data_IF_953979771842
#
_entry.id   IF_953979771842
#
_cell.length_a   1.000
_cell.length_b   1.000
_cell.length_c   1.000
_cell.angle_alpha   90.00
_cell.angle_beta   90.00
_cell.angle_gamma   90.00
#
_symmetry.space_group_name_H-M   'P 1'
#
loop_
_entity.id
_entity.type
_entity.pdbx_description
1 polymer ?
#
# COMPACT_ATOMS: atom_id res chain seq x y z
N UNK A 1 -32.65 -15.92 73.83
CA UNK A 1 -31.85 -15.09 73.16
C UNK A 1 -29.89 -15.56 72.67
N UNK A 2 -30.15 -16.17 71.71
CA UNK A 2 -28.32 -16.72 71.78
C UNK A 2 -27.78 -15.28 71.24
N UNK A 3 -27.28 -14.34 71.72
CA UNK A 3 -26.06 -13.43 70.83
C UNK A 3 -24.96 -14.52 70.72
N UNK A 4 -25.43 -14.72 68.57
CA UNK A 4 -23.66 -15.41 68.17
C UNK A 4 -23.00 -14.39 68.25
N UNK A 5 -21.72 -14.55 68.96
CA UNK A 5 -20.53 -14.40 69.18
C UNK A 5 -19.69 -14.27 67.82
N UNK A 6 -19.72 -13.61 66.73
CA UNK A 6 -18.62 -13.50 65.82
C UNK A 6 -17.26 -14.15 66.15
N UNK A 7 -16.30 -14.72 65.15
CA UNK A 7 -15.12 -15.55 66.28
C UNK A 7 -14.10 -14.15 65.75
N UNK A 8 -12.83 -13.95 65.97
CA UNK A 8 -12.06 -13.84 65.46
C UNK A 8 -11.27 -13.60 64.08
N UNK A 9 -11.68 -15.08 63.79
CA UNK A 9 -11.47 -15.46 61.94
C UNK A 9 -12.45 -14.40 61.60
N UNK A 10 -13.72 -14.62 61.27
CA UNK A 10 -15.20 -13.82 60.94
C UNK A 10 -14.25 -12.10 60.75
N UNK A 11 -13.99 -11.84 62.22
CA UNK A 11 -13.40 -10.13 61.92
C UNK A 11 -12.78 -9.95 61.02
N UNK A 12 -11.33 -11.09 60.85
CA UNK A 12 -10.23 -10.69 60.01
C UNK A 12 -10.56 -10.55 58.39
N UNK A 13 -11.61 -11.86 58.40
CA UNK A 13 -12.08 -12.04 57.01
C UNK A 13 -12.90 -10.53 56.17
N UNK A 14 -13.76 -10.10 57.10
CA UNK A 14 -14.47 -8.84 56.66
C UNK A 14 -13.81 -7.98 56.37
N UNK A 15 -12.98 -7.64 57.45
CA UNK A 15 -11.68 -6.47 56.82
C UNK A 15 -10.70 -6.74 55.89
N UNK A 16 -10.37 -8.08 55.42
CA UNK A 16 -9.90 -8.53 54.00
C UNK A 16 -10.54 -7.98 52.89
N UNK A 17 -12.12 -8.43 53.32
CA UNK A 17 -13.23 -8.47 52.48
C UNK A 17 -12.96 -6.61 51.79
N UNK A 18 -13.31 -5.70 52.45
CA UNK A 18 -13.54 -4.97 53.30
C UNK A 18 -12.15 -4.04 52.22
N UNK A 19 -10.86 -4.18 52.49
CA UNK A 19 -10.11 -4.00 51.95
C UNK A 19 -10.11 -3.92 50.48
N UNK A 20 -10.35 -5.48 50.08
CA UNK A 20 -10.25 -5.44 48.84
C UNK A 20 -11.59 -4.49 47.83
N UNK A 21 -12.83 -4.82 48.49
CA UNK A 21 -13.84 -3.98 47.92
C UNK A 21 -13.06 -2.60 47.64
N UNK A 22 -12.92 -1.66 48.43
CA UNK A 22 -12.08 -0.45 48.39
C UNK A 22 -11.05 -0.49 47.35
N UNK A 23 -10.09 -0.85 47.30
CA UNK A 23 -8.92 -1.09 46.49
C UNK A 23 -9.80 -1.21 44.68
N UNK A 24 -10.78 -2.37 44.49
CA UNK A 24 -11.61 -2.39 43.42
C UNK A 24 -12.39 -1.19 43.11
N UNK A 25 -13.14 -0.08 43.90
CA UNK A 25 -13.64 0.71 43.75
C UNK A 25 -12.44 1.65 43.22
N UNK A 26 -11.55 2.25 44.13
CA UNK A 26 -10.17 2.73 43.22
C UNK A 26 -9.52 3.03 41.87
N UNK A 27 -9.40 0.92 41.47
CA UNK A 27 -9.62 0.65 40.58
C UNK A 27 -10.69 1.27 38.92
N UNK A 28 -12.01 1.35 40.38
CA UNK A 28 -12.82 1.60 38.78
C UNK A 28 -12.65 2.91 38.81
N UNK A 29 -12.59 3.87 39.71
CA UNK A 29 -12.95 5.09 39.56
C UNK A 29 -11.51 5.67 38.78
N UNK A 30 -10.46 4.86 38.78
CA UNK A 30 -9.15 5.39 38.16
C UNK A 30 -9.29 5.13 36.73
N UNK A 31 -10.57 5.72 36.00
CA UNK A 31 -10.17 6.37 34.66
C UNK A 31 -8.53 6.76 34.06
N UNK A 32 -8.13 6.09 33.39
CA UNK A 32 -6.94 6.59 32.78
C UNK A 32 -7.55 8.21 32.21
N UNK A 33 -7.21 9.45 32.90
CA UNK A 33 -7.25 10.76 32.21
C UNK A 33 -6.04 10.69 31.38
N UNK A 34 -6.75 9.93 30.20
CA UNK A 34 -5.91 10.85 29.00
C UNK A 34 -6.17 12.10 28.99
N UNK A 35 -5.25 12.70 29.22
CA UNK A 35 -5.08 14.33 29.59
C UNK A 35 -4.56 14.46 27.60
N UNK A 36 -5.54 15.17 26.86
CA UNK A 36 -4.70 15.33 25.40
C UNK A 36 -3.87 16.91 25.31
N UNK A 37 -2.51 16.73 25.92
CA UNK A 37 -1.62 17.56 26.41
C UNK A 37 -0.51 17.44 25.65
N UNK A 38 -0.61 18.36 24.50
CA UNK A 38 0.91 18.26 23.80
C UNK A 38 0.97 17.15 22.67
N UNK A 39 -0.14 16.98 21.92
CA UNK A 39 0.00 15.54 20.67
C UNK A 39 -0.23 16.86 19.41
N UNK A 40 -1.43 18.16 19.66
CA UNK A 40 -1.49 18.56 18.51
C UNK A 40 -0.50 19.48 17.42
N UNK A 41 0.37 19.80 17.93
CA UNK A 41 1.88 20.78 17.42
C UNK A 41 2.48 19.69 16.58
N UNK A 42 2.85 18.69 17.04
CA UNK A 42 3.45 17.06 16.36
C UNK A 42 2.74 16.73 15.27
N UNK A 43 1.61 16.09 15.88
CA UNK A 43 0.60 15.69 14.69
C UNK A 43 0.17 16.50 13.35
N UNK A 44 0.17 18.05 13.95
CA UNK A 44 -0.08 18.76 12.61
C UNK A 44 1.78 19.12 11.61
N UNK A 45 2.47 19.36 12.66
CA UNK A 45 4.01 18.95 11.96
C UNK A 45 4.10 17.73 11.04
N UNK A 46 3.47 16.49 11.51
CA UNK A 46 3.79 15.07 10.59
C UNK A 46 2.65 15.26 9.72
N UNK A 47 1.68 15.87 9.70
CA UNK A 47 0.38 15.52 8.62
C UNK A 47 0.83 16.80 7.68
N UNK A 48 1.49 18.25 7.73
CA UNK A 48 2.46 18.66 6.79
C UNK A 48 3.39 18.29 6.10
N UNK A 49 4.19 17.56 6.71
CA UNK A 49 5.58 17.10 6.47
C UNK A 49 4.92 15.81 5.34
N UNK A 50 3.79 14.74 5.67
CA UNK A 50 3.36 14.13 5.23
C UNK A 50 2.68 15.03 3.44
N UNK A 51 1.90 15.79 3.63
CA UNK A 51 1.62 16.75 2.97
C UNK A 51 2.65 17.06 1.39
N UNK A 52 4.15 17.80 2.29
CA UNK A 52 4.70 18.44 1.18
C UNK A 52 5.57 17.29 0.82
N UNK A 53 5.71 16.23 1.05
CA UNK A 53 6.37 15.14 0.63
C UNK A 53 5.18 14.33 -0.86
N UNK A 54 4.41 14.57 -0.39
CA UNK A 54 3.11 14.02 -1.89
C UNK A 54 2.92 15.17 -2.45
N UNK A 55 3.27 16.57 -2.77
CA UNK A 55 3.05 17.45 -3.25
C UNK A 55 4.63 17.65 -4.25
N UNK A 56 5.45 17.61 -3.56
CA UNK A 56 6.74 17.44 -4.33
C UNK A 56 7.16 16.21 -5.11
N UNK A 57 6.65 14.93 -4.87
CA UNK A 57 6.36 13.85 -5.78
C UNK A 57 5.17 14.14 -6.44
N UNK A 58 4.94 14.42 -6.62
CA UNK A 58 3.66 14.53 -7.52
C UNK A 58 3.45 15.52 -8.09
N UNK A 59 4.00 16.81 -8.00
CA UNK A 59 4.67 17.50 -8.85
C UNK A 59 5.30 17.75 -9.95
N UNK A 60 6.48 16.71 -10.01
CA UNK A 60 7.68 16.21 -10.47
C UNK A 60 8.25 15.29 -10.94
N UNK A 61 7.09 14.03 -10.47
CA UNK A 61 7.24 13.02 -11.05
C UNK A 61 5.88 12.26 -11.47
N UNK A 62 5.61 11.44 -12.65
CA UNK A 62 4.45 10.51 -12.37
C UNK A 62 5.05 9.65 -11.97
N UNK A 63 4.30 8.61 -11.35
CA UNK A 63 4.09 7.50 -10.81
C UNK A 63 3.12 6.22 -11.29
N UNK A 64 3.26 5.00 -11.36
CA UNK A 64 2.95 4.04 -11.78
C UNK A 64 3.25 2.63 -10.91
N UNK A 65 2.33 1.55 -10.82
CA UNK A 65 2.91 0.90 -10.13
C UNK A 65 2.23 -0.65 -11.34
N UNK A 66 3.29 -1.40 -11.39
CA UNK A 66 3.34 -2.61 -12.34
C UNK A 66 2.44 -3.98 -12.20
N UNK A 67 1.16 -3.91 -12.08
CA UNK A 67 1.15 -5.48 -11.71
C UNK A 67 1.47 -6.98 -12.10
N UNK A 68 2.29 -7.01 -12.99
CA UNK A 68 3.19 -8.03 -13.87
C UNK A 68 4.18 -8.10 -13.02
N UNK A 69 5.19 -6.95 -12.63
CA UNK A 69 6.40 -6.94 -11.87
C UNK A 69 6.57 -6.96 -10.32
N UNK A 70 5.33 -6.32 -10.03
CA UNK A 70 5.51 -5.69 -8.71
C UNK A 70 6.44 -4.81 -8.03
N UNK A 71 6.19 -3.79 -9.50
CA UNK A 71 7.14 -2.90 -9.01
C UNK A 71 6.63 -1.66 -9.26
N UNK A 72 6.97 -0.52 -7.94
CA UNK A 72 6.73 0.91 -8.66
C UNK A 72 7.60 1.20 -9.63
N UNK A 73 7.35 1.92 -10.65
CA UNK A 73 7.65 2.57 -11.67
C UNK A 73 7.40 4.15 -11.85
N UNK A 74 8.61 4.93 -12.33
CA UNK A 74 8.64 6.84 -12.54
C UNK A 74 9.14 6.98 -13.34
N UNK A 75 8.84 8.63 -13.63
CA UNK A 75 8.88 9.28 -14.59
C UNK A 75 9.25 10.38 -14.32
N UNK A 76 9.97 11.69 -14.54
CA UNK A 76 10.04 13.24 -14.42
C UNK A 76 8.54 13.52 -15.24
N UNK A 77 7.99 14.45 -14.70
CA UNK A 77 6.68 14.81 -15.11
C UNK A 77 6.83 15.90 -15.90
N UNK A 78 5.95 15.89 -17.39
CA UNK A 78 6.07 16.63 -18.62
C UNK A 78 7.06 15.80 -19.41
N UNK A 79 7.62 14.72 -18.83
CA UNK A 79 8.84 14.21 -20.14
C UNK A 79 7.91 12.99 -20.79
N UNK A 80 6.40 12.99 -21.33
CA UNK A 80 5.61 12.24 -21.63
C UNK A 80 6.27 11.64 -22.73
N UNK A 81 7.37 11.55 -23.61
CA UNK A 81 8.57 10.44 -24.23
C UNK A 81 9.73 9.95 -23.52
N UNK A 82 10.09 9.69 -22.11
CA UNK A 82 10.20 9.48 -21.33
C UNK A 82 10.06 7.75 -20.87
N UNK A 83 10.76 6.68 -20.98
CA UNK A 83 10.15 5.79 -20.52
C UNK A 83 9.81 5.65 -19.08
N UNK A 84 8.86 4.90 -18.40
CA UNK A 84 9.22 4.93 -16.77
C UNK A 84 10.13 3.71 -16.60
N UNK A 85 10.95 4.07 -15.50
CA UNK A 85 12.11 2.99 -14.92
C UNK A 85 11.17 3.06 -13.66
N UNK A 86 11.98 0.90 -13.00
CA UNK A 86 11.78 0.58 -11.69
C UNK A 86 12.11 1.60 -10.68
N UNK A 87 11.97 1.75 -9.92
CA UNK A 87 12.47 2.63 -8.48
C UNK A 87 13.00 1.77 -7.18
N UNK A 88 14.19 1.72 -7.60
CA UNK A 88 15.15 0.98 -6.58
C UNK A 88 15.96 1.73 -5.32
N UNK A 89 16.13 1.13 -4.68
CA UNK A 89 17.37 1.72 -3.90
C UNK A 89 17.96 3.48 -3.74
N UNK A 90 18.45 3.45 -5.02
CA UNK A 90 19.26 4.65 -5.61
C UNK A 90 18.30 5.18 -5.90
N UNK A 91 17.14 5.12 -6.82
CA UNK A 91 16.80 6.28 -6.56
C UNK A 91 15.88 6.85 -5.55
N UNK A 92 15.58 6.18 -4.96
CA UNK A 92 14.63 6.64 -3.52
C UNK A 92 15.55 7.17 -3.21
N UNK A 93 16.77 7.27 -2.68
CA UNK A 93 17.83 8.21 -2.02
C UNK A 93 17.95 9.22 -2.86
N UNK A 94 17.98 9.25 -4.13
CA UNK A 94 18.11 10.27 -5.20
C UNK A 94 17.07 11.61 -4.47
N UNK A 95 15.89 10.78 -4.89
CA UNK A 95 14.72 11.37 -4.34
C UNK A 95 14.52 11.84 -3.20
N UNK A 96 15.00 11.30 -2.03
CA UNK A 96 15.39 11.96 -0.43
C UNK A 96 16.32 13.27 -0.70
N UNK A 97 17.54 12.76 -1.23
CA UNK A 97 17.91 14.04 -1.14
C UNK A 97 17.68 15.52 -2.04
N UNK A 98 17.29 15.38 -2.95
CA UNK A 98 16.35 16.83 -3.73
C UNK A 98 15.11 17.11 -2.69
N UNK A 99 14.39 16.33 -2.27
CA UNK A 99 13.33 16.96 -1.28
C UNK A 99 14.12 17.76 -0.20
N UNK A 100 15.31 17.40 0.58
CA UNK A 100 16.54 17.52 1.48
C UNK A 100 16.59 19.35 0.64
N UNK A 101 17.23 19.28 -0.19
CA UNK A 101 17.36 20.48 -1.23
C UNK A 101 16.31 21.42 -0.82
N UNK A 102 15.49 20.60 -1.15
CA UNK A 102 13.95 21.65 -1.19
C UNK A 102 13.56 22.40 -0.34
N UNK A 103 14.27 21.84 1.14
CA UNK A 103 13.87 22.16 2.40
C UNK A 103 12.89 21.01 2.98
N UNK A 104 12.33 19.72 2.51
CA UNK A 104 11.58 19.04 2.93
C UNK A 104 12.39 18.42 3.95
N UNK A 105 12.06 17.98 5.03
CA UNK A 105 12.79 17.21 6.21
C UNK A 105 12.20 15.88 6.25
N UNK A 106 12.48 15.09 5.17
CA UNK A 106 11.63 13.86 5.06
C UNK A 106 12.60 12.95 5.09
N UNK A 107 12.76 11.58 5.22
CA UNK A 107 13.91 10.16 5.23
C UNK A 107 13.35 9.52 4.24
N UNK A 108 14.22 8.39 3.89
CA UNK A 108 13.57 6.82 2.96
C UNK A 108 12.44 6.82 3.87
N UNK A 109 12.10 6.36 4.82
CA UNK A 109 10.87 6.17 5.18
C UNK A 109 9.57 6.98 4.81
N UNK A 110 9.79 7.73 5.11
CA UNK A 110 8.58 8.93 4.52
C UNK A 110 8.18 8.48 2.77
N UNK A 111 9.29 9.48 2.11
CA UNK A 111 9.48 8.86 0.38
C UNK A 111 8.59 7.01 0.14
N UNK A 112 9.22 6.31 1.08
CA UNK A 112 8.63 4.92 0.26
C UNK A 112 7.35 4.72 1.10
N UNK A 113 6.77 4.97 1.98
CA UNK A 113 5.84 4.92 2.09
C UNK A 113 4.48 5.53 1.18
N UNK A 114 4.87 6.40 0.30
CA UNK A 114 4.08 7.27 -0.32
C UNK A 114 4.55 6.34 -1.56
N UNK A 115 5.69 6.03 -2.44
CA UNK A 115 5.60 5.65 -3.42
C UNK A 115 5.43 3.68 -3.17
N UNK A 116 5.52 2.96 -2.14
CA UNK A 116 4.74 1.66 -2.29
C UNK A 116 3.34 1.69 -1.81
N UNK A 117 2.63 3.03 -1.71
CA UNK A 117 1.33 2.68 -1.12
C UNK A 117 0.47 2.79 -1.84
N UNK A 118 -0.88 2.46 -2.36
CA UNK A 118 -1.93 2.29 -3.15
C UNK A 118 -2.21 3.42 -3.37
N UNK A 119 -1.61 4.41 -3.00
CA UNK A 119 -1.99 5.77 -3.86
C UNK A 119 -1.21 6.30 -5.05
N UNK A 120 -0.22 5.11 -5.34
CA UNK A 120 -0.10 5.03 -6.51
C UNK A 120 -0.97 4.63 -7.86
N UNK A 121 -1.10 4.73 -8.87
CA UNK A 121 -2.44 4.17 -9.64
C UNK A 121 -1.59 2.93 -10.17
N UNK A 122 -2.45 1.81 -10.11
CA UNK A 122 -1.43 0.42 -11.09
C UNK A 122 -2.13 0.27 -12.45
N UNK A 123 -1.51 -0.02 -13.45
CA UNK A 123 -1.80 -0.67 -14.36
C UNK A 123 -1.35 -1.81 -15.11
N UNK A 124 -2.07 -2.67 -15.63
CA UNK A 124 -1.32 -3.82 -16.14
C UNK A 124 -0.94 -3.68 -18.08
N UNK A 125 0.31 -4.26 -17.88
CA UNK A 125 0.88 -3.85 -19.46
C UNK A 125 0.33 -3.99 -20.32
N UNK A 126 -0.77 -5.42 -20.35
CA UNK A 126 -0.93 -6.44 -21.28
C UNK A 126 -2.38 -5.32 -21.60
N UNK A 127 -2.93 -5.17 -20.49
CA UNK A 127 -4.45 -4.66 -20.80
C UNK A 127 -4.29 -3.05 -21.25
N UNK A 128 -2.98 -2.43 -21.52
CA UNK A 128 -2.55 -1.44 -21.72
C UNK A 128 -2.49 -1.39 -23.26
N UNK A 129 -1.78 -2.13 -23.41
CA UNK A 129 -1.25 -2.52 -24.14
C UNK A 129 -2.32 -2.88 -25.54
N UNK A 130 -2.88 -3.86 -24.98
CA UNK A 130 -4.41 -4.27 -26.15
C UNK A 130 -5.70 -3.55 -26.37
N UNK A 131 -5.43 -2.40 -25.33
CA UNK A 131 -6.60 -1.14 -25.23
C UNK A 131 -5.58 0.10 -26.55
N UNK A 132 -4.81 0.31 -26.61
CA UNK A 132 -3.67 0.67 -27.42
C UNK A 132 -3.87 0.05 -28.92
N UNK A 133 -4.31 -0.91 -28.91
CA UNK A 133 -3.98 -1.80 -30.12
C UNK A 133 -4.99 -0.88 -31.52
N UNK A 134 -4.83 -0.99 -32.46
CA UNK A 134 -5.82 -0.40 -33.50
C UNK A 134 -6.81 -1.25 -33.77
N UNK A 135 -8.20 -1.07 -34.14
CA UNK A 135 -9.43 -1.83 -34.80
C UNK A 135 -9.11 -2.76 -35.58
N UNK A 136 -9.12 -3.89 -35.48
CA UNK A 136 -8.51 -5.24 -36.31
C UNK A 136 -9.63 -4.71 -37.40
N UNK A 137 -8.58 -4.92 -39.22
CA UNK A 137 -8.18 -4.61 -40.22
C UNK A 137 -9.69 -5.85 -40.55
N UNK A 138 -9.61 -7.24 -40.45
CA UNK A 138 -10.40 -8.20 -40.77
C UNK A 138 -9.21 -9.18 -41.09
N UNK A 139 -8.25 -8.92 -41.60
CA UNK A 139 -7.10 -9.91 -41.95
C UNK A 139 -6.72 -11.18 -41.21
N UNK A 140 -7.20 -12.47 -41.73
CA UNK A 140 -6.76 -13.45 -40.62
C UNK A 140 -5.21 -13.85 -41.20
N UNK A 141 -4.36 -12.58 -40.03
CA UNK A 141 -2.87 -13.01 -40.62
C UNK A 141 -2.66 -14.32 -39.61
N UNK A 142 -2.72 -14.87 -38.67
CA UNK A 142 -3.05 -16.08 -37.77
C UNK A 142 -2.81 -17.63 -38.68
N UNK A 143 -3.71 -17.39 -39.83
CA UNK A 143 -3.40 -18.42 -40.99
C UNK A 143 -2.73 -18.41 -42.09
N UNK A 144 -2.54 -16.86 -41.91
CA UNK A 144 -1.24 -16.88 -43.35
C UNK A 144 -0.35 -17.22 -42.30
N UNK A 145 0.08 -16.84 -41.00
CA UNK A 145 1.45 -17.65 -40.25
C UNK A 145 1.73 -19.17 -40.55
N UNK A 146 0.58 -19.58 -39.85
CA UNK A 146 0.73 -21.18 -39.51
C UNK A 146 0.83 -21.47 -40.70
N UNK A 147 0.29 -21.13 -42.17
CA UNK A 147 0.53 -21.72 -43.41
C UNK A 147 2.69 -21.21 -43.94
N UNK A 148 2.85 -21.03 -43.06
CA UNK A 148 4.31 -20.66 -43.26
C UNK A 148 5.52 -21.60 -43.02
N UNK A 149 4.75 -22.59 -41.89
CA UNK A 149 5.05 -23.79 -41.78
C UNK A 149 4.55 -24.87 -42.48
N UNK A 150 3.35 -24.98 -42.42
CA UNK A 150 3.08 -26.61 -42.92
C UNK A 150 1.47 -25.49 -43.44
N UNK A 151 0.65 -26.18 -44.90
CA UNK A 151 -0.31 -26.56 -45.16
C UNK A 151 -1.39 -26.81 -44.77
N UNK A 152 -0.99 -28.10 -44.22
CA UNK A 152 -1.94 -29.25 -43.38
C UNK A 152 -3.34 -28.84 -42.33
N UNK A 153 -4.19 -28.98 -42.80
CA UNK A 153 -5.70 -28.16 -42.13
C UNK A 153 -5.52 -28.11 -40.71
N UNK A 154 -4.87 -29.42 -40.01
CA UNK A 154 -4.78 -30.54 -38.48
C UNK A 154 -3.91 -29.09 -38.19
N UNK A 155 -2.54 -28.80 -38.67
CA UNK A 155 -1.57 -28.24 -38.67
C UNK A 155 -2.23 -26.80 -37.99
N UNK A 156 -2.97 -26.18 -39.13
CA UNK A 156 -3.33 -24.54 -39.17
C UNK A 156 -4.33 -24.46 -37.95
N UNK A 157 -5.31 -25.88 -37.41
CA UNK A 157 -6.64 -25.46 -36.41
C UNK A 157 -5.89 -26.00 -35.47
N UNK A 158 -4.76 -26.41 -34.78
CA UNK A 158 -4.04 -26.70 -34.05
C UNK A 158 -3.31 -25.54 -33.21
N UNK A 159 -2.70 -24.64 -34.55
CA UNK A 159 -1.91 -23.53 -34.74
C UNK A 159 -2.88 -22.50 -33.76
N UNK A 160 -3.75 -22.35 -34.43
CA UNK A 160 -5.06 -21.62 -33.66
C UNK A 160 -5.32 -21.68 -32.24
N UNK A 161 -5.79 -22.49 -32.15
CA UNK A 161 -6.21 -23.15 -30.65
C UNK A 161 -5.21 -23.12 -29.86
N UNK A 162 -4.36 -23.41 -30.43
CA UNK A 162 -2.67 -22.25 -29.67
C UNK A 162 -2.40 -20.97 -29.29
N UNK A 163 -2.61 -20.95 -30.28
CA UNK A 163 -2.54 -18.85 -29.95
C UNK A 163 -3.47 -18.52 -29.44
N UNK A 164 -4.91 -19.02 -28.94
CA UNK A 164 -6.05 -18.66 -28.24
C UNK A 164 -5.66 -19.18 -27.18
N UNK A 165 -4.87 -19.95 -26.50
CA UNK A 165 -4.74 -20.79 -25.50
C UNK A 165 -3.99 -19.32 -24.87
N UNK A 166 -2.58 -19.57 -26.00
CA UNK A 166 -1.62 -17.98 -24.91
C UNK A 166 -1.88 -16.79 -24.56
N UNK A 167 -3.30 -16.41 -25.39
CA UNK A 167 -3.85 -15.10 -25.39
C UNK A 167 -5.23 -15.19 -23.86
N UNK A 168 -4.98 -15.88 -24.06
CA UNK A 168 -6.32 -17.04 -22.76
C UNK A 168 -5.60 -16.47 -21.41
N UNK A 169 -3.96 -16.23 -21.42
CA UNK A 169 -3.69 -16.47 -20.52
C UNK A 169 -3.03 -14.90 -19.65
N UNK A 170 -3.34 -14.35 -20.59
CA UNK A 170 -3.20 -12.83 -20.36
C UNK A 170 -4.17 -12.18 -20.32
#
# INVERSE_FOLDING_TARGET
MKKNRMTLQEHRLLREASQLLTFAEKMKTAKPKITPKASQPLANATLLLTRNVKEFLTTRYDFRYNLLTDETEFRHAGQRAAPFIPISKRELNALCIEAHDEGIPCWDKGLSRYVYSSYIPSYHPFHLYMEELPAWDGHDRLTALAQRVSCRPLWVQGFHTWMLGLASQW
#
